data_IF_422771191702
#
_entry.id   IF_422771191702
#
_cell.length_a   1.000
_cell.length_b   1.000
_cell.length_c   1.000
_cell.angle_alpha   90.00
_cell.angle_beta   90.00
_cell.angle_gamma   90.00
#
_symmetry.space_group_name_H-M   'P 1'
#
loop_
_entity.id
_entity.type
_entity.pdbx_description
1 polymer ?
#
# COMPACT_ATOMS: atom_id res chain seq x y z
N UNK A 1 -23.45 20.61 4.60
CA UNK A 1 -23.54 19.77 5.53
C UNK A 1 -22.21 19.03 5.62
N UNK A 2 -21.55 18.74 6.22
CA UNK A 2 -20.40 17.84 6.04
C UNK A 2 -20.16 16.96 7.31
N UNK A 3 -19.58 15.63 6.60
CA UNK A 3 -19.63 14.35 7.43
C UNK A 3 -18.63 14.35 7.30
N UNK A 4 -17.64 13.59 8.70
CA UNK A 4 -16.19 13.20 9.14
C UNK A 4 -16.76 12.21 9.59
N UNK A 5 -16.04 10.92 8.65
CA UNK A 5 -16.22 9.42 9.93
C UNK A 5 -14.89 8.74 10.26
N UNK A 6 -14.51 8.37 11.23
CA UNK A 6 -13.33 8.07 11.40
C UNK A 6 -13.62 6.67 11.89
N UNK A 7 -12.90 5.77 11.38
CA UNK A 7 -13.30 3.91 11.60
C UNK A 7 -12.00 3.43 12.41
N UNK A 8 -12.07 3.30 13.39
CA UNK A 8 -11.24 2.58 14.39
C UNK A 8 -11.46 1.01 14.49
N UNK A 9 -10.46 0.59 15.23
CA UNK A 9 -10.84 -1.07 15.30
C UNK A 9 -11.58 -1.48 16.44
N UNK A 10 -12.30 -0.63 17.62
CA UNK A 10 -13.43 -0.89 18.38
C UNK A 10 -14.46 0.05 17.90
N UNK A 11 -14.69 1.00 17.55
CA UNK A 11 -15.74 2.17 17.62
C UNK A 11 -15.43 2.83 16.65
N UNK A 12 -16.24 3.76 15.70
CA UNK A 12 -15.92 4.19 14.85
C UNK A 12 -16.63 5.25 15.07
N UNK A 13 -16.33 6.54 14.97
CA UNK A 13 -16.56 8.20 15.64
C UNK A 13 -17.21 8.87 14.35
N UNK A 14 -18.59 9.45 14.52
CA UNK A 14 -18.89 10.62 13.50
C UNK A 14 -19.16 11.67 13.74
N UNK A 15 -18.94 12.67 12.74
CA UNK A 15 -19.46 13.93 12.89
C UNK A 15 -20.08 14.52 11.64
N UNK A 16 -20.89 15.20 12.13
CA UNK A 16 -21.67 16.52 11.40
C UNK A 16 -21.66 17.88 11.62
N UNK A 17 -21.31 18.70 10.66
CA UNK A 17 -21.32 19.79 10.63
C UNK A 17 -21.95 20.73 9.88
N UNK A 18 -22.95 21.81 10.12
CA UNK A 18 -24.48 22.20 8.97
C UNK A 18 -24.83 24.09 9.97
N UNK A 19 -25.02 24.84 9.25
CA UNK A 19 -25.22 26.11 9.76
C UNK A 19 -26.16 25.59 10.92
N UNK A 20 -26.86 24.70 11.14
CA UNK A 20 -27.42 24.31 12.45
C UNK A 20 -27.16 24.11 13.36
N UNK A 21 -25.67 23.33 13.01
CA UNK A 21 -25.15 23.45 14.32
C UNK A 21 -24.03 21.99 14.07
N UNK A 22 -23.42 21.31 15.32
CA UNK A 22 -22.43 20.22 15.20
C UNK A 22 -23.06 18.94 16.31
N UNK A 23 -22.82 18.07 15.46
CA UNK A 23 -23.58 16.65 15.96
C UNK A 23 -22.17 15.30 16.06
N UNK A 24 -21.89 14.96 16.91
CA UNK A 24 -21.12 14.00 17.55
C UNK A 24 -21.86 12.74 17.92
N UNK A 25 -20.95 11.57 17.10
CA UNK A 25 -21.31 10.41 17.90
C UNK A 25 -20.76 9.21 17.75
N UNK A 26 -21.08 8.35 17.83
CA UNK A 26 -19.71 6.70 17.81
C UNK A 26 -21.15 5.68 17.74
N UNK A 27 -20.55 4.49 16.91
CA UNK A 27 -20.89 3.52 16.78
C UNK A 27 -20.42 2.05 16.85
N UNK A 28 -20.56 0.92 17.03
CA UNK A 28 -19.54 0.26 17.37
C UNK A 28 -19.14 0.26 15.58
N UNK A 29 -17.42 -0.40 15.55
CA UNK A 29 -16.74 -0.80 14.21
C UNK A 29 -16.91 -2.47 13.69
N UNK A 30 -16.70 -2.49 12.53
CA UNK A 30 -17.05 -3.78 11.92
C UNK A 30 -15.95 -3.91 11.43
N UNK A 31 -15.27 -4.11 11.82
CA UNK A 31 -13.90 -4.95 11.61
C UNK A 31 -13.25 -5.77 10.06
N UNK A 32 -14.26 -6.16 10.28
CA UNK A 32 -14.69 -7.59 8.92
C UNK A 32 -15.10 -6.82 7.94
N UNK A 33 -16.49 -6.01 8.19
CA UNK A 33 -17.08 -4.91 6.94
C UNK A 33 -16.83 -3.69 7.29
N UNK A 34 -15.83 -2.94 7.28
CA UNK A 34 -15.67 -1.66 7.29
C UNK A 34 -16.33 -0.41 6.80
N UNK A 35 -17.31 -1.15 5.95
CA UNK A 35 -18.03 0.19 5.13
C UNK A 35 -19.21 -0.44 6.02
N UNK A 36 -19.88 -1.68 6.56
CA UNK A 36 -21.05 -1.29 7.09
C UNK A 36 -20.93 -0.15 8.65
N UNK A 37 -19.70 0.48 8.91
CA UNK A 37 -19.54 1.55 9.85
C UNK A 37 -20.05 2.55 10.15
N UNK A 38 -19.35 2.70 8.37
CA UNK A 38 -19.70 3.86 7.44
C UNK A 38 -21.28 4.19 7.34
N UNK A 39 -22.08 3.05 6.64
CA UNK A 39 -23.25 2.85 6.68
C UNK A 39 -24.17 3.32 8.04
N UNK A 40 -23.54 2.47 8.86
CA UNK A 40 -24.16 2.64 10.48
C UNK A 40 -24.34 4.19 10.80
N UNK A 41 -22.89 4.81 10.34
CA UNK A 41 -22.97 5.94 10.86
C UNK A 41 -23.89 7.32 10.54
N UNK A 42 -23.66 7.04 8.86
CA UNK A 42 -24.41 7.66 8.06
C UNK A 42 -26.36 7.64 8.58
N UNK A 43 -26.64 6.08 8.41
CA UNK A 43 -27.76 6.13 9.20
C UNK A 43 -28.54 7.09 10.45
N UNK A 44 -27.23 6.79 11.31
CA UNK A 44 -27.52 7.73 12.60
C UNK A 44 -27.59 9.36 12.60
N UNK A 45 -26.82 9.76 11.55
CA UNK A 45 -27.60 11.09 10.93
C UNK A 45 -28.87 11.26 10.06
N UNK A 46 -29.36 10.00 9.71
CA UNK A 46 -30.11 10.43 8.26
C UNK A 46 -31.61 11.54 9.03
N UNK A 47 -31.92 11.44 9.91
CA UNK A 47 -33.07 12.37 10.83
C UNK A 47 -32.28 13.90 10.70
N UNK A 48 -31.25 14.08 10.37
CA UNK A 48 -30.92 15.90 10.19
C UNK A 48 -30.81 15.91 9.07
N UNK A 49 -31.44 15.11 7.65
CA UNK A 49 -31.64 15.11 6.29
C UNK A 49 -30.41 15.86 5.64
N UNK A 50 -29.61 14.41 5.32
CA UNK A 50 -28.26 14.60 4.44
C UNK A 50 -28.54 14.79 3.57
N UNK A 51 -27.53 15.91 3.10
CA UNK A 51 -27.53 16.51 1.22
C UNK A 51 -27.39 15.74 0.26
N UNK A 52 -27.76 16.08 -0.67
CA UNK A 52 -27.35 15.37 -2.04
C UNK A 52 -27.04 16.62 -2.86
N UNK A 53 -25.65 16.19 -3.31
CA UNK A 53 -24.62 15.60 -3.00
C UNK A 53 -24.11 15.30 -1.26
N UNK A 54 -23.56 14.57 -0.65
CA UNK A 54 -23.00 14.55 0.10
C UNK A 54 -21.67 14.89 0.75
N UNK A 55 -20.92 15.85 1.01
CA UNK A 55 -19.71 15.39 1.66
C UNK A 55 -19.35 15.28 2.48
N UNK A 56 -18.51 13.61 2.40
CA UNK A 56 -18.54 13.09 3.06
C UNK A 56 -16.81 12.58 2.74
N UNK A 57 -16.17 13.00 4.48
CA UNK A 57 -14.63 13.01 5.00
C UNK A 57 -14.75 11.63 5.29
N UNK A 58 -13.44 10.64 4.47
CA UNK A 58 -13.59 9.73 5.69
C UNK A 58 -12.25 9.03 5.80
N UNK A 59 -11.43 9.01 7.38
CA UNK A 59 -10.73 8.78 8.33
C UNK A 59 -10.97 7.15 8.42
N UNK A 60 -9.34 6.57 8.50
CA UNK A 60 -9.66 5.29 8.66
C UNK A 60 -7.92 4.76 9.81
N UNK A 61 -7.95 4.19 10.96
CA UNK A 61 -7.20 3.41 11.63
C UNK A 61 -6.48 2.38 10.53
N UNK A 62 -7.33 1.30 10.34
CA UNK A 62 -7.55 0.13 9.13
C UNK A 62 -6.31 -0.44 8.92
N UNK A 63 -5.54 0.69 8.08
CA UNK A 63 -4.06 0.53 7.25
C UNK A 63 -3.19 0.18 8.03
N UNK A 64 -2.83 1.29 8.74
CA UNK A 64 -1.83 1.67 9.84
C UNK A 64 -2.03 0.52 10.83
N UNK A 65 -3.21 -0.16 11.32
CA UNK A 65 -2.80 -0.88 12.31
C UNK A 65 -2.67 -2.68 11.80
N UNK A 66 -2.90 -2.52 10.36
CA UNK A 66 -2.61 -4.03 9.40
C UNK A 66 -1.02 -3.42 9.19
N UNK A 67 -0.49 -2.88 9.33
CA UNK A 67 1.27 -2.13 9.44
C UNK A 67 1.71 -2.58 10.26
N UNK A 68 1.56 -2.05 11.39
CA UNK A 68 1.95 -2.17 12.85
C UNK A 68 1.55 -3.87 13.35
N UNK A 69 0.65 -4.57 12.99
CA UNK A 69 0.46 -6.03 13.51
C UNK A 69 0.76 -6.97 12.82
N UNK A 70 1.53 -6.68 11.27
CA UNK A 70 2.20 -7.22 10.55
C UNK A 70 1.01 -8.01 9.75
N UNK A 71 -0.32 -7.43 9.84
CA UNK A 71 -1.09 -8.48 9.09
C UNK A 71 -1.52 -7.65 7.70
N UNK A 72 -0.35 -7.59 6.97
CA UNK A 72 -0.20 -7.54 5.69
C UNK A 72 -0.51 -8.18 4.29
N UNK A 73 -1.12 -8.32 3.26
CA UNK A 73 -0.86 -9.53 2.44
C UNK A 73 0.71 -9.89 2.04
N UNK A 74 0.61 -11.20 1.83
CA UNK A 74 2.25 -12.40 1.94
C UNK A 74 2.12 -11.55 0.58
N UNK A 75 3.41 -11.03 0.05
CA UNK A 75 3.94 -10.25 -0.89
C UNK A 75 5.11 -10.56 -1.55
N UNK A 76 5.32 -11.23 -2.88
CA UNK A 76 6.81 -10.74 -3.16
C UNK A 76 7.20 -9.75 -3.84
N UNK A 77 8.66 -9.29 -3.74
CA UNK A 77 9.42 -8.35 -4.23
C UNK A 77 10.22 -8.56 -5.39
N UNK A 78 9.79 -7.55 -6.69
CA UNK A 78 10.79 -7.58 -7.69
C UNK A 78 11.16 -6.31 -7.54
N UNK A 79 12.59 -6.27 -7.71
CA UNK A 79 13.52 -5.15 -7.54
C UNK A 79 14.81 -5.34 -8.64
N UNK A 80 15.49 -3.96 -8.86
CA UNK A 80 16.77 -4.07 -9.44
C UNK A 80 18.01 -4.88 -8.75
N UNK A 81 18.51 -5.88 -10.08
CA UNK A 81 19.14 -6.63 -9.23
C UNK A 81 20.77 -5.86 -8.38
N UNK A 82 20.98 -6.62 -7.73
CA UNK A 82 22.00 -6.15 -6.15
C UNK A 82 21.00 -5.22 -5.22
N UNK A 83 19.73 -5.39 -5.22
CA UNK A 83 18.96 -4.30 -4.15
C UNK A 83 18.01 -5.62 -3.69
N UNK A 84 18.00 -6.86 -3.64
CA UNK A 84 17.17 -7.70 -2.85
C UNK A 84 16.66 -7.44 -1.36
N UNK A 85 17.85 -7.67 -0.90
CA UNK A 85 17.85 -7.27 0.63
C UNK A 85 17.72 -5.98 1.04
N UNK A 86 17.07 -5.00 0.21
CA UNK A 86 16.71 -3.25 0.53
C UNK A 86 15.72 -3.45 1.90
N UNK A 87 14.84 -4.25 1.67
CA UNK A 87 13.84 -4.26 2.91
C UNK A 87 13.94 -4.44 3.86
N UNK A 88 15.26 -5.83 3.92
CA UNK A 88 15.66 -6.48 4.95
C UNK A 88 16.50 -5.51 5.74
N UNK A 89 18.13 -4.84 5.19
CA UNK A 89 18.45 -3.97 5.67
C UNK A 89 18.05 -2.47 5.96
N UNK A 90 16.97 -2.33 5.56
CA UNK A 90 15.99 -0.85 6.03
C UNK A 90 16.85 -0.08 5.80
N UNK A 91 16.29 1.25 6.87
CA UNK A 91 17.33 2.72 6.90
C UNK A 91 18.28 2.49 7.87
N UNK A 92 18.81 1.29 8.45
CA UNK A 92 19.13 0.73 10.12
C UNK A 92 19.03 2.01 10.78
N UNK A 93 17.60 2.50 11.30
CA UNK A 93 17.25 3.28 11.85
C UNK A 93 17.71 2.52 13.41
N UNK A 94 18.45 2.72 14.15
CA UNK A 94 18.52 2.05 15.79
C UNK A 94 17.46 3.02 16.75
N UNK A 95 16.75 2.18 17.43
CA UNK A 95 15.92 2.77 18.54
C UNK A 95 16.60 3.07 19.52
N UNK A 96 17.53 1.89 19.38
CA UNK A 96 18.52 1.89 20.89
C UNK A 96 20.63 2.24 19.89
N UNK A 97 20.63 3.27 19.96
CA UNK A 97 22.15 3.60 19.32
C UNK A 97 23.21 2.68 19.66
N UNK A 98 23.21 2.48 21.33
CA UNK A 98 24.73 1.88 22.07
C UNK A 98 24.07 0.50 21.93
N UNK A 99 23.04 -0.80 21.87
CA UNK A 99 22.77 -1.34 22.15
C UNK A 99 22.82 -2.49 20.76
N UNK A 100 24.13 -3.29 21.35
CA UNK A 100 24.35 -4.60 19.88
C UNK A 100 23.49 -5.46 19.83
N UNK A 101 22.60 -5.53 21.05
CA UNK A 101 22.19 -7.09 20.81
C UNK A 101 20.73 -6.85 20.59
N UNK A 102 20.07 -5.60 20.15
CA UNK A 102 19.21 -5.47 19.33
C UNK A 102 18.22 -6.63 18.42
N UNK A 103 17.08 -7.08 18.54
CA UNK A 103 16.28 -8.55 17.59
C UNK A 103 16.67 -8.10 16.28
N UNK A 104 16.83 -8.30 15.33
CA UNK A 104 16.45 -8.33 14.15
C UNK A 104 15.11 -8.69 13.82
N UNK A 105 14.34 -7.23 13.10
CA UNK A 105 13.13 -7.41 12.91
C UNK A 105 12.84 -8.59 11.96
N UNK A 106 11.43 -8.99 11.89
CA UNK A 106 11.10 -9.57 11.15
C UNK A 106 11.20 -9.26 9.70
N UNK A 107 11.71 -10.01 8.62
CA UNK A 107 11.46 -9.72 7.20
C UNK A 107 9.99 -9.38 6.47
N UNK A 108 9.81 -8.38 5.90
CA UNK A 108 8.59 -8.35 5.55
C UNK A 108 8.46 -9.48 3.87
N UNK A 109 9.41 -9.58 3.50
CA UNK A 109 9.40 -10.43 2.21
C UNK A 109 10.33 -11.26 2.37
N UNK A 110 10.23 -12.43 2.77
CA UNK A 110 11.32 -13.83 2.93
C UNK A 110 12.28 -13.92 1.74
N UNK A 111 13.83 -14.08 1.83
CA UNK A 111 14.28 -13.96 0.87
C UNK A 111 13.89 -14.94 -0.26
N UNK A 112 13.67 -15.86 -0.09
CA UNK A 112 12.75 -17.05 -1.47
C UNK A 112 11.60 -15.86 -2.36
N UNK A 113 11.24 -15.29 -2.01
CA UNK A 113 10.06 -14.42 -2.70
C UNK A 113 10.54 -13.03 -2.84
N UNK A 114 11.90 -12.62 -3.03
CA UNK A 114 12.80 -11.56 -3.35
C UNK A 114 13.16 -11.81 -4.86
N UNK A 115 12.66 -11.09 -6.20
CA UNK A 115 13.24 -10.92 -7.16
C UNK A 115 14.05 -9.90 -7.98
N UNK A 116 14.91 -10.36 -8.94
CA UNK A 116 15.90 -9.33 -9.12
C UNK A 116 15.53 -9.04 -10.39
N UNK A 117 15.76 -8.11 -11.58
CA UNK A 117 15.88 -7.41 -13.01
C UNK A 117 16.97 -6.73 -12.99
N UNK A 118 17.62 -6.95 -14.21
CA UNK A 118 19.08 -6.33 -14.36
C UNK A 118 18.85 -5.28 -15.12
N UNK A 119 17.93 -4.20 -14.63
CA UNK A 119 17.72 -3.05 -15.24
C UNK A 119 18.21 -1.88 -14.15
N UNK A 120 18.43 -0.97 -14.73
CA UNK A 120 19.46 0.51 -13.95
C UNK A 120 18.87 1.83 -14.79
N UNK A 121 17.98 2.20 -13.68
CA UNK A 121 17.87 3.88 -13.84
C UNK A 121 18.96 4.66 -12.81
N UNK A 122 19.44 5.48 -13.33
CA UNK A 122 20.41 6.56 -12.44
C UNK A 122 19.27 7.57 -11.63
N UNK A 123 20.10 8.63 -10.77
CA UNK A 123 19.60 9.41 -9.88
C UNK A 123 18.98 10.46 -10.92
N UNK A 124 19.60 10.94 -12.20
CA UNK A 124 19.11 11.81 -12.88
C UNK A 124 17.80 11.26 -13.88
N UNK A 125 16.98 10.01 -13.64
CA UNK A 125 16.12 9.69 -14.95
C UNK A 125 16.94 8.71 -15.80
N UNK A 126 17.69 8.94 -15.91
CA UNK A 126 18.20 8.27 -17.50
C UNK A 126 18.66 6.59 -17.66
N UNK A 127 18.73 5.95 -18.31
CA UNK A 127 18.62 4.27 -18.38
C UNK A 127 19.86 4.19 -18.38
N UNK A 128 20.59 3.31 -17.11
CA UNK A 128 22.36 3.38 -17.92
C UNK A 128 22.17 1.56 -18.50
N UNK A 129 21.06 0.89 -17.79
CA UNK A 129 20.72 -0.94 -18.18
C UNK A 129 18.86 -0.93 -18.56
N UNK A 130 18.96 -1.07 -19.84
CA UNK A 130 17.51 -1.24 -20.30
C UNK A 130 16.79 -2.25 -19.52
N UNK A 131 15.32 -2.45 -18.84
CA UNK A 131 15.24 -3.76 -18.30
C UNK A 131 15.16 -4.82 -19.30
N UNK A 132 16.08 -5.92 -19.19
CA UNK A 132 15.45 -7.22 -20.31
C UNK A 132 14.26 -7.50 -19.96
N UNK A 133 13.64 -8.14 -21.55
CA UNK A 133 11.94 -8.40 -21.30
C UNK A 133 12.27 -10.45 -21.44
N UNK A 134 13.23 -10.59 -21.47
CA UNK A 134 13.59 -12.14 -21.22
C UNK A 134 13.59 -12.68 -19.91
N UNK A 135 14.34 -11.79 -18.81
CA UNK A 135 14.45 -11.48 -17.66
C UNK A 135 12.94 -11.87 -17.12
N UNK A 136 12.30 -11.05 -17.18
CA UNK A 136 10.84 -10.67 -17.06
C UNK A 136 9.95 -12.06 -17.52
N UNK A 137 10.09 -12.24 -18.79
CA UNK A 137 9.20 -13.36 -19.30
C UNK A 137 9.39 -14.80 -18.16
N UNK A 138 10.87 -14.94 -18.13
CA UNK A 138 11.22 -15.73 -16.95
C UNK A 138 10.41 -15.64 -15.69
N UNK A 139 10.59 -14.67 -14.91
CA UNK A 139 9.88 -14.46 -13.81
C UNK A 139 8.65 -14.52 -14.07
N UNK A 140 8.08 -14.06 -14.48
CA UNK A 140 6.51 -14.17 -15.01
C UNK A 140 5.75 -15.35 -15.43
N UNK A 141 6.78 -16.84 -15.57
CA UNK A 141 6.42 -18.00 -15.48
C UNK A 141 6.52 -18.67 -13.86
N UNK A 142 7.48 -18.04 -13.24
CA UNK A 142 7.54 -18.65 -11.37
C UNK A 142 6.32 -18.47 -10.97
N UNK A 143 5.87 -20.17 -10.81
CA UNK A 143 4.91 -19.95 -10.09
C UNK A 143 4.83 -20.05 -8.45
N UNK A 144 4.34 -18.58 -8.19
CA UNK A 144 4.26 -18.28 -7.16
C UNK A 144 3.68 -19.59 -5.89
N UNK A 145 3.63 -19.58 -4.69
CA UNK A 145 3.18 -20.46 -3.39
C UNK A 145 1.63 -19.57 -3.50
N UNK A 146 0.50 -20.22 -3.19
CA UNK A 146 -0.75 -20.12 -2.96
C UNK A 146 -1.03 -18.88 -2.09
N UNK A 147 0.12 -18.68 -1.00
CA UNK A 147 -0.08 -17.64 0.37
C UNK A 147 0.85 -16.32 0.06
N UNK A 148 0.88 -15.99 -1.31
CA UNK A 148 1.23 -14.61 -1.85
C UNK A 148 0.96 -14.30 -2.44
N UNK A 149 -0.12 -13.24 -1.89
CA UNK A 149 -1.15 -12.74 -2.59
C UNK A 149 -1.12 -11.71 -3.17
N UNK A 150 0.22 -10.93 -2.99
CA UNK A 150 0.93 -9.72 -3.58
C UNK A 150 2.08 -9.62 -4.54
N UNK A 151 2.36 -8.58 -5.58
CA UNK A 151 3.93 -8.91 -6.14
C UNK A 151 4.00 -7.43 -5.89
N UNK A 152 5.19 -6.66 -5.08
CA UNK A 152 5.74 -5.12 -5.30
C UNK A 152 6.43 -5.14 -6.30
N UNK A 153 6.51 -4.37 -7.18
CA UNK A 153 7.87 -3.91 -8.20
C UNK A 153 8.19 -2.49 -7.79
N UNK A 154 9.62 -2.73 -7.23
CA UNK A 154 10.70 -1.54 -6.79
C UNK A 154 11.73 -1.37 -7.51
N UNK A 155 11.67 -1.02 -8.59
CA UNK A 155 13.10 -0.48 -9.34
C UNK A 155 13.49 0.64 -8.70
N UNK A 156 14.89 0.95 -8.56
CA UNK A 156 16.25 1.89 -7.57
C UNK A 156 15.77 2.96 -9.22
N UNK A 157 14.95 4.65 -8.61
CA UNK A 157 14.78 5.57 -9.40
C UNK A 157 13.46 5.50 -10.12
N UNK A 158 12.78 4.49 -10.10
CA UNK A 158 11.88 4.35 -11.18
C UNK A 158 10.68 5.55 -11.05
N UNK A 159 10.83 6.27 -9.69
CA UNK A 159 10.15 7.22 -9.48
C UNK A 159 10.40 9.35 -10.35
N UNK A 160 11.47 8.95 -11.24
CA UNK A 160 12.09 9.86 -12.21
C UNK A 160 11.43 9.69 -13.38
N UNK A 161 10.89 8.53 -13.79
CA UNK A 161 9.59 8.49 -15.17
C UNK A 161 8.49 7.62 -14.50
N UNK A 162 7.44 8.83 -15.26
CA UNK A 162 6.33 8.35 -15.16
C UNK A 162 5.69 6.89 -16.39
N UNK A 163 6.48 6.92 -17.10
CA UNK A 163 6.14 6.01 -18.54
C UNK A 163 7.31 4.85 -19.25
N UNK A 164 8.16 4.71 -18.18
CA UNK A 164 9.05 3.66 -18.05
C UNK A 164 8.51 2.35 -18.42
N UNK A 165 8.81 1.51 -18.75
CA UNK A 165 8.39 0.06 -19.67
C UNK A 165 7.75 -0.95 -18.28
N UNK A 166 7.50 0.00 -17.08
CA UNK A 166 7.39 -0.96 -15.92
C UNK A 166 5.93 -1.13 -16.16
N UNK A 167 4.83 -0.64 -16.84
CA UNK A 167 3.42 -0.91 -16.87
C UNK A 167 3.80 -2.47 -18.19
N UNK A 168 4.62 -2.58 -18.70
CA UNK A 168 4.17 -3.39 -19.49
C UNK A 168 5.03 -5.15 -18.61
N UNK A 169 6.23 -4.93 -17.88
CA UNK A 169 6.17 -5.85 -16.44
C UNK A 169 4.98 -5.58 -15.60
N UNK A 170 4.10 -4.94 -15.20
CA UNK A 170 3.26 -5.00 -14.66
C UNK A 170 2.06 -6.28 -15.34
N UNK A 171 1.68 -5.81 -16.69
CA UNK A 171 0.91 -6.84 -17.09
C UNK A 171 1.46 -8.09 -17.58
N UNK A 172 2.11 -8.48 -17.84
CA UNK A 172 3.10 -9.41 -17.97
C UNK A 172 3.11 -10.56 -16.67
N UNK A 173 3.74 -10.09 -15.46
CA UNK A 173 3.70 -10.82 -14.07
C UNK A 173 2.24 -11.29 -13.92
N UNK A 174 1.42 -10.33 -13.94
CA UNK A 174 -0.46 -10.32 -13.74
C UNK A 174 -0.85 -11.16 -14.29
N UNK A 175 -0.86 -11.03 -15.68
CA UNK A 175 -1.33 -12.41 -17.13
C UNK A 175 -0.92 -13.68 -16.36
N UNK A 176 -0.04 -13.63 -16.10
CA UNK A 176 0.67 -15.35 -15.34
C UNK A 176 0.37 -15.68 -13.54
N UNK A 177 -0.25 -14.78 -13.06
CA UNK A 177 -0.50 -14.70 -12.01
C UNK A 177 -1.89 -14.05 -11.32
N UNK A 178 -2.86 -14.01 -12.52
CA UNK A 178 -3.81 -13.67 -12.45
C UNK A 178 -5.40 -13.62 -11.22
N UNK A 179 -4.82 -14.25 -10.09
CA UNK A 179 -5.61 -13.97 -9.11
C UNK A 179 -4.37 -13.14 -8.17
N UNK A 180 -3.42 -12.62 -8.27
CA UNK A 180 -2.77 -11.60 -7.50
C UNK A 180 -2.76 -10.35 -7.76
N UNK A 181 -2.76 -9.40 -6.74
CA UNK A 181 -2.10 -8.03 -6.76
C UNK A 181 -1.01 -7.47 -6.94
N UNK A 182 -0.87 -6.47 -8.04
CA UNK A 182 0.49 -5.62 -8.56
C UNK A 182 0.42 -4.59 -8.22
N UNK A 183 1.38 -4.11 -7.12
CA UNK A 183 2.04 -2.81 -6.68
C UNK A 183 2.96 -1.86 -7.48
N UNK A 184 3.26 -1.03 -8.51
CA UNK A 184 4.58 -0.54 -9.35
C UNK A 184 4.11 0.65 -7.78
N UNK A 185 5.52 0.73 -7.37
CA UNK A 185 5.59 1.65 -6.09
C UNK A 185 5.66 3.31 -6.97
N UNK A 186 6.32 2.86 -8.35
CA UNK A 186 6.43 4.02 -8.81
C UNK A 186 4.80 4.81 -8.72
N UNK A 187 3.80 3.99 -9.34
CA UNK A 187 2.67 4.58 -9.52
C UNK A 187 2.03 5.21 -8.04
N UNK A 188 2.24 4.39 -6.96
CA UNK A 188 2.21 4.94 -5.62
C UNK A 188 2.36 6.20 -5.40
N UNK A 189 3.70 6.30 -6.02
CA UNK A 189 4.61 7.47 -5.43
C UNK A 189 4.01 8.53 -5.82
N UNK A 190 3.84 8.39 -7.23
CA UNK A 190 3.50 9.99 -7.94
C UNK A 190 2.06 9.97 -7.28
N UNK A 191 1.29 9.52 -7.08
CA UNK A 191 -0.31 9.42 -6.89
C UNK A 191 -0.11 10.26 -5.62
N UNK A 192 0.54 9.79 -4.69
CA UNK A 192 0.80 10.31 -3.34
C UNK A 192 1.43 12.00 -3.60
N UNK A 193 2.31 12.42 -4.74
CA UNK A 193 2.94 13.67 -5.03
C UNK A 193 1.39 14.52 -5.28
N UNK A 194 0.66 13.89 -6.45
CA UNK A 194 -0.82 14.55 -7.08
C UNK A 194 -1.82 15.03 -5.98
N UNK A 195 -1.68 14.52 -5.05
CA UNK A 195 -2.92 14.81 -3.92
C UNK A 195 -2.15 16.02 -3.04
N UNK A 196 -0.88 16.31 -3.49
CA UNK A 196 -0.25 17.61 -2.40
C UNK A 196 -0.26 18.88 -2.87
#
# INVERSE_FOLDING_TARGET
MRVGIDTGGTFTDYVALSPEGLWVGKCPSTPRQPAEAVLNALAALADLGLPEPLELVHGTTVATNALLEGKGAPTALVTTAGFADLLAIGRQARASLYDLNLPVPPERVPPAYRFELHERINARGEIELPLDLAELDELATLRLPEEIEAVAVCFLFSYMRKTYKFKATANEITTQNAERWLYLCQQLYNAALEQR
#
